data_IF_861599966111
#
_entry.id   IF_861599966111
#
_cell.length_a   1.000
_cell.length_b   1.000
_cell.length_c   1.000
_cell.angle_alpha   90.00
_cell.angle_beta   90.00
_cell.angle_gamma   90.00
#
_symmetry.space_group_name_H-M   'P 1'
#
loop_
_entity.id
_entity.type
_entity.pdbx_description
1 polymer ?
#
# COMPACT_ATOMS: atom_id res chain seq x y z
N UNK A 1 15.52 12.10 41.23
CA UNK A 1 16.38 11.45 39.95
C UNK A 1 15.91 12.11 38.67
N UNK A 2 17.41 12.74 38.51
CA UNK A 2 17.69 13.42 37.08
C UNK A 2 17.66 11.97 36.11
N UNK A 3 16.59 12.30 35.19
CA UNK A 3 16.50 11.60 33.66
C UNK A 3 17.71 11.37 33.22
N UNK A 4 18.34 10.19 32.94
CA UNK A 4 19.47 10.56 31.37
C UNK A 4 18.99 10.95 30.42
N UNK A 5 18.59 12.20 30.47
CA UNK A 5 18.15 13.04 29.55
C UNK A 5 19.29 12.71 27.78
N UNK A 6 18.96 12.59 26.92
CA UNK A 6 19.85 13.13 25.79
C UNK A 6 19.73 12.33 24.51
N UNK A 7 19.60 10.89 24.46
CA UNK A 7 19.58 10.18 23.61
C UNK A 7 17.92 9.53 22.91
N UNK A 8 17.78 9.80 22.12
CA UNK A 8 16.55 9.77 21.56
C UNK A 8 16.45 8.25 21.06
N UNK A 9 15.28 7.43 21.34
CA UNK A 9 15.18 6.19 21.23
C UNK A 9 15.27 5.59 19.69
N UNK A 10 16.42 4.29 19.84
CA UNK A 10 16.20 3.92 18.49
C UNK A 10 15.15 3.72 17.99
N UNK A 11 14.69 3.37 16.78
CA UNK A 11 13.90 2.44 15.63
C UNK A 11 13.95 1.27 15.51
N UNK A 12 13.05 0.69 15.68
CA UNK A 12 12.84 -1.03 14.89
C UNK A 12 11.80 -0.44 13.46
N UNK A 13 12.16 -1.08 12.50
CA UNK A 13 11.56 -0.61 11.03
C UNK A 13 10.94 -2.71 10.87
N UNK A 14 10.18 -2.90 10.89
CA UNK A 14 9.47 -3.98 10.67
C UNK A 14 8.89 -4.01 9.09
N UNK A 15 9.32 -4.65 8.46
CA UNK A 15 9.37 -4.72 6.39
C UNK A 15 10.53 -4.13 6.12
N UNK A 16 10.61 -4.54 4.31
CA UNK A 16 11.68 -4.50 3.65
C UNK A 16 11.55 -3.92 2.59
N UNK A 17 10.43 -4.10 2.11
CA UNK A 17 10.03 -2.95 0.66
C UNK A 17 9.89 -1.48 0.39
N UNK A 18 9.39 -0.75 -0.66
CA UNK A 18 9.87 0.56 -0.33
C UNK A 18 9.58 1.35 0.80
N UNK A 19 8.49 1.04 1.56
CA UNK A 19 7.84 1.47 2.42
C UNK A 19 8.58 1.73 3.81
N UNK A 20 9.78 0.57 4.17
CA UNK A 20 10.19 0.79 4.89
C UNK A 20 11.80 1.25 4.61
N UNK A 21 12.35 1.40 3.57
CA UNK A 21 13.26 1.97 2.79
C UNK A 21 12.78 3.43 2.55
N UNK A 22 11.66 4.13 2.57
CA UNK A 22 11.43 5.65 2.90
C UNK A 22 11.19 6.01 3.97
N UNK A 23 10.82 5.04 5.15
CA UNK A 23 11.02 5.69 6.56
C UNK A 23 12.19 5.34 7.24
N UNK A 24 13.57 4.35 6.89
CA UNK A 24 14.65 4.17 7.29
C UNK A 24 15.34 5.57 6.73
N UNK A 25 15.45 6.12 5.36
CA UNK A 25 15.38 7.28 4.60
C UNK A 25 15.09 8.82 5.61
N UNK A 26 14.17 8.82 5.71
CA UNK A 26 13.19 10.20 6.47
C UNK A 26 14.11 9.97 7.93
N UNK A 27 13.99 9.28 8.49
CA UNK A 27 14.44 8.91 10.18
C UNK A 27 15.80 9.36 9.99
N UNK A 28 16.30 8.33 9.21
CA UNK A 28 17.78 8.51 9.44
C UNK A 28 19.03 10.06 9.18
N UNK A 29 17.90 10.44 8.60
CA UNK A 29 18.78 11.79 7.56
C UNK A 29 17.86 12.98 8.83
N UNK A 30 17.35 12.70 9.57
CA UNK A 30 17.26 13.44 11.43
C UNK A 30 17.80 12.88 12.55
N UNK A 31 19.03 11.86 11.81
CA UNK A 31 19.89 11.77 12.86
C UNK A 31 19.11 10.64 13.95
N UNK A 32 18.24 9.97 13.79
CA UNK A 32 17.57 8.64 14.74
C UNK A 32 18.21 7.38 14.31
N UNK A 33 18.54 6.70 15.09
CA UNK A 33 19.08 5.56 14.79
C UNK A 33 18.16 4.39 14.55
N UNK A 34 17.62 3.62 13.27
CA UNK A 34 17.37 2.96 12.93
C UNK A 34 17.50 1.87 12.42
N UNK A 35 17.02 0.86 13.00
CA UNK A 35 17.36 -0.46 12.25
C UNK A 35 16.72 -1.52 11.85
N UNK A 36 16.93 -2.31 10.88
CA UNK A 36 15.72 -3.19 9.96
C UNK A 36 15.49 -4.71 10.67
N UNK A 37 14.56 -5.31 11.50
CA UNK A 37 14.57 -6.17 12.08
C UNK A 37 13.91 -7.16 11.19
N UNK A 38 12.99 -6.71 9.76
CA UNK A 38 12.96 -8.00 9.19
C UNK A 38 13.87 -8.84 8.54
N UNK A 39 13.67 -10.16 8.26
CA UNK A 39 14.63 -10.65 7.71
C UNK A 39 14.62 -10.93 6.31
N UNK A 40 15.52 -9.80 5.73
CA UNK A 40 15.75 -9.81 4.23
C UNK A 40 16.75 -9.21 3.42
N UNK A 41 17.09 -9.63 2.32
CA UNK A 41 17.92 -9.34 0.95
C UNK A 41 17.30 -8.52 0.10
N UNK A 42 16.52 -7.72 0.23
CA UNK A 42 15.58 -6.78 -0.25
C UNK A 42 16.50 -5.57 -0.85
N UNK A 43 16.17 -4.34 -1.62
CA UNK A 43 16.77 -3.15 -1.91
C UNK A 43 17.02 -2.65 -0.78
N UNK A 44 16.50 -2.36 0.26
CA UNK A 44 16.87 -1.78 1.71
C UNK A 44 18.06 -1.94 2.02
N UNK A 45 18.81 -3.20 2.11
CA UNK A 45 19.89 -3.50 2.28
C UNK A 45 21.01 -2.90 1.56
N UNK A 46 20.58 -2.04 0.63
CA UNK A 46 21.98 -1.40 -0.18
C UNK A 46 21.34 -0.13 0.37
N UNK A 47 21.10 0.73 1.20
CA UNK A 47 20.39 1.70 1.82
C UNK A 47 22.43 2.22 2.58
N UNK A 48 22.99 3.32 2.25
CA UNK A 48 23.79 3.72 3.21
C UNK A 48 23.66 3.51 4.53
N UNK A 49 22.00 4.14 5.24
CA UNK A 49 21.84 4.01 6.67
C UNK A 49 20.70 2.50 7.19
N UNK A 50 21.29 1.47 6.03
CA UNK A 50 21.06 0.14 6.53
C UNK A 50 21.67 -0.63 7.41
N UNK A 51 20.95 -0.83 8.78
CA UNK A 51 21.74 -1.80 9.78
C UNK A 51 20.51 -2.54 10.30
N UNK A 52 21.06 -3.83 10.35
CA UNK A 52 20.48 -4.91 10.65
C UNK A 52 20.24 -4.72 12.09
N UNK A 53 18.78 -5.15 12.52
CA UNK A 53 19.07 -5.23 14.15
C UNK A 53 19.86 -6.61 14.33
N UNK A 54 19.74 -6.59 15.90
CA UNK A 54 20.76 -7.88 16.22
C UNK A 54 20.35 -9.16 16.12
N UNK A 55 19.22 -9.39 15.64
CA UNK A 55 18.75 -10.52 14.88
C UNK A 55 17.50 -9.85 14.29
N UNK A 56 17.17 -10.16 13.42
CA UNK A 56 16.30 -10.34 12.43
C UNK A 56 15.02 -11.26 12.94
N UNK A 57 13.62 -10.74 12.17
CA UNK A 57 12.73 -11.92 12.01
C UNK A 57 11.54 -11.85 10.77
N UNK A 58 11.17 -12.84 10.52
CA UNK A 58 10.69 -13.16 9.89
C UNK A 58 9.09 -12.34 9.52
N UNK A 59 8.99 -11.95 8.57
CA UNK A 59 7.09 -11.20 8.57
C UNK A 59 6.59 -12.04 8.92
N UNK A 60 5.45 -11.49 10.09
CA UNK A 60 4.51 -12.41 10.71
C UNK A 60 3.32 -11.04 11.40
N UNK A 61 2.31 -12.12 11.41
CA UNK A 61 0.84 -11.10 11.66
C UNK A 61 0.63 -11.51 13.15
N UNK A 62 1.55 -12.56 13.79
CA UNK A 62 1.34 -13.64 15.38
C UNK A 62 2.40 -12.02 15.80
N UNK A 63 1.41 -11.48 17.03
CA UNK A 63 1.55 -10.82 18.24
C UNK A 63 2.66 -11.66 18.93
N UNK A 64 2.22 -12.89 18.96
CA UNK A 64 2.91 -13.62 20.39
C UNK A 64 4.46 -14.03 19.59
N UNK A 65 4.80 -14.43 18.50
CA UNK A 65 5.92 -14.26 17.67
C UNK A 65 6.87 -12.79 18.06
N UNK A 66 6.23 -11.82 17.93
CA UNK A 66 6.68 -10.86 17.82
C UNK A 66 7.39 -10.66 19.27
N UNK A 67 5.96 -10.79 19.99
CA UNK A 67 6.60 -10.55 21.57
C UNK A 67 7.94 -11.41 22.58
N UNK A 68 8.17 -12.64 21.81
CA UNK A 68 9.34 -13.76 21.77
C UNK A 68 10.24 -12.76 21.30
N UNK A 69 10.36 -12.38 20.19
CA UNK A 69 11.28 -11.70 19.30
C UNK A 69 11.73 -10.30 20.08
N UNK A 70 11.03 -9.72 20.80
CA UNK A 70 11.16 -8.22 21.49
C UNK A 70 11.95 -8.25 22.57
N UNK A 71 11.58 -9.73 23.19
CA UNK A 71 11.98 -10.06 24.68
C UNK A 71 13.35 -10.48 24.73
N UNK A 72 13.74 -10.87 23.17
CA UNK A 72 14.86 -11.43 23.16
C UNK A 72 15.95 -10.47 22.92
N UNK A 73 15.75 -9.19 22.66
CA UNK A 73 16.71 -8.43 22.25
C UNK A 73 17.21 -6.92 23.39
N UNK A 74 18.45 -6.89 23.27
CA UNK A 74 19.36 -6.11 24.65
C UNK A 74 18.71 -4.84 24.26
N UNK A 75 17.59 -4.21 24.52
CA UNK A 75 17.63 -2.79 24.13
C UNK A 75 16.52 -2.75 25.09
N UNK A 76 16.83 -1.71 25.93
CA UNK A 76 15.94 -1.48 26.93
C UNK A 76 14.39 -0.39 26.44
N UNK A 77 14.41 -0.06 25.10
CA UNK A 77 13.45 0.72 24.80
C UNK A 77 13.99 0.91 23.29
N UNK A 78 12.83 0.85 22.12
CA UNK A 78 12.93 1.62 21.01
C UNK A 78 11.21 1.97 20.20
N UNK A 79 10.96 2.88 18.89
CA UNK A 79 9.84 2.73 18.92
C UNK A 79 9.71 1.99 17.44
N UNK A 80 8.65 1.34 17.56
CA UNK A 80 7.93 0.53 16.69
C UNK A 80 7.43 1.15 14.96
N UNK A 81 8.19 0.63 13.96
CA UNK A 81 7.27 1.44 12.37
C UNK A 81 7.05 -0.48 11.86
N UNK A 82 5.24 -0.61 11.91
CA UNK A 82 5.45 -1.27 11.06
C UNK A 82 4.70 -1.18 9.72
N UNK A 83 6.11 -1.47 8.57
CA UNK A 83 5.48 -1.22 7.30
C UNK A 83 5.17 -2.01 6.35
N UNK A 84 4.04 -3.07 6.86
CA UNK A 84 3.05 -3.81 5.99
C UNK A 84 1.97 -4.37 6.80
N UNK A 85 0.61 -5.19 6.31
CA UNK A 85 -0.13 -5.20 7.44
C UNK A 85 0.27 -6.42 8.12
N UNK A 86 0.48 -7.13 8.03
CA UNK A 86 1.15 -8.75 8.57
C UNK A 86 2.01 -7.57 10.21
N UNK A 87 2.88 -6.88 9.78
CA UNK A 87 3.58 -6.65 11.03
C UNK A 87 2.64 -5.39 11.98
N UNK A 88 1.79 -4.76 11.06
CA UNK A 88 0.44 -4.13 11.50
C UNK A 88 -0.12 -4.64 12.19
N UNK A 89 -0.37 -6.26 12.39
CA UNK A 89 -1.21 -6.96 13.33
C UNK A 89 -0.54 -7.47 14.42
N UNK A 90 0.90 -7.70 13.80
CA UNK A 90 1.63 -7.94 15.07
C UNK A 90 1.80 -7.00 16.30
N UNK A 91 2.22 -5.83 15.67
CA UNK A 91 2.65 -4.55 16.50
C UNK A 91 1.54 -4.49 17.31
N UNK A 92 0.24 -3.89 16.85
CA UNK A 92 -1.07 -3.53 17.04
C UNK A 92 -1.42 -4.50 18.30
N UNK A 93 -1.43 -5.69 17.85
CA UNK A 93 -1.25 -6.78 19.06
C UNK A 93 -0.37 -7.22 20.04
N UNK A 94 0.44 -6.52 20.16
CA UNK A 94 1.43 -6.81 21.58
C UNK A 94 0.64 -6.84 22.79
N UNK A 95 1.41 -7.15 23.81
CA UNK A 95 0.31 -7.34 25.00
C UNK A 95 1.41 -5.42 25.89
N UNK A 96 0.38 -5.30 26.78
CA UNK A 96 0.42 -3.96 27.12
C UNK A 96 1.92 -3.29 27.54
N UNK A 97 2.69 -4.61 28.50
CA UNK A 97 4.11 -4.22 29.10
C UNK A 97 5.04 -3.77 28.08
N UNK A 98 5.23 -4.71 26.59
CA UNK A 98 5.80 -4.81 25.58
C UNK A 98 5.25 -3.18 25.07
N UNK A 99 3.85 -2.98 24.93
CA UNK A 99 3.72 -1.50 24.28
C UNK A 99 4.65 -0.56 24.89
N UNK A 100 4.37 -0.63 26.45
CA UNK A 100 5.14 0.35 26.99
C UNK A 100 6.75 0.57 26.57
N UNK A 101 7.34 -0.91 26.96
CA UNK A 101 8.43 -0.84 26.64
C UNK A 101 8.95 0.03 24.75
N UNK A 102 8.49 -0.75 24.15
CA UNK A 102 8.27 -0.77 22.58
C UNK A 102 7.11 -0.03 22.28
N UNK A 103 6.97 1.22 22.28
CA UNK A 103 6.28 2.28 21.77
C UNK A 103 5.90 2.11 20.49
N UNK A 104 4.56 2.26 19.78
CA UNK A 104 4.11 2.31 18.51
C UNK A 104 3.11 3.63 18.28
N UNK A 105 3.46 4.21 17.47
CA UNK A 105 1.83 5.30 16.89
C UNK A 105 1.31 4.34 15.38
N UNK A 106 0.22 3.87 16.25
CA UNK A 106 -0.17 2.99 15.92
C UNK A 106 -2.13 2.50 16.10
N UNK A 107 -3.18 2.34 15.03
CA UNK A 107 -4.27 2.07 15.51
C UNK A 107 -4.65 0.98 16.30
N UNK A 108 -5.75 0.96 16.97
CA UNK A 108 -5.96 -0.21 18.13
C UNK A 108 -6.10 -1.08 17.00
N UNK A 109 -5.67 -2.59 17.88
CA UNK A 109 -5.92 -3.78 16.96
C UNK A 109 -6.90 -4.01 16.13
N UNK A 110 -8.56 -3.95 17.04
CA UNK A 110 -9.49 -4.19 16.10
C UNK A 110 -9.52 -3.92 14.84
N UNK A 111 -9.10 -2.36 14.97
CA UNK A 111 -9.49 -1.00 14.11
C UNK A 111 -8.05 -1.85 12.59
N UNK A 112 -6.87 -2.35 13.33
CA UNK A 112 -6.19 -2.66 12.08
C UNK A 112 -7.12 -4.52 11.60
N UNK A 113 -7.01 -5.33 12.18
CA UNK A 113 -8.06 -6.29 11.80
C UNK A 113 -9.00 -5.82 10.72
N UNK A 114 -9.95 -4.97 11.35
CA UNK A 114 -11.13 -4.18 10.02
C UNK A 114 -10.27 -3.76 8.83
N UNK A 115 -9.24 -3.12 8.64
CA UNK A 115 -8.54 -2.47 7.72
C UNK A 115 -7.73 -3.65 6.72
N UNK A 116 -7.38 -4.96 7.44
CA UNK A 116 -7.00 -5.34 6.74
C UNK A 116 -7.61 -7.15 6.53
N UNK A 117 -8.42 -7.12 6.31
CA UNK A 117 -9.49 -8.28 6.27
C UNK A 117 -10.64 -7.22 5.33
N UNK A 118 -10.52 -7.71 4.28
CA UNK A 118 -11.33 -7.15 3.18
C UNK A 118 -13.00 -7.04 3.72
N UNK A 119 -13.67 -8.13 3.81
CA UNK A 119 -14.82 -8.51 4.42
C UNK A 119 -15.54 -7.12 5.44
N UNK A 120 -14.27 -7.71 6.47
CA UNK A 120 -14.58 -7.12 7.93
C UNK A 120 -14.41 -5.48 7.76
N UNK A 121 -13.27 -4.92 6.41
CA UNK A 121 -13.63 -3.48 5.92
C UNK A 121 -14.70 -3.13 5.35
N UNK A 122 -15.23 -3.70 4.41
CA UNK A 122 -16.88 -3.68 3.84
C UNK A 122 -17.81 -3.56 4.56
N UNK A 123 -17.72 -4.63 5.39
CA UNK A 123 -18.92 -4.52 6.66
C UNK A 123 -18.59 -3.05 7.25
N UNK A 124 -17.91 -2.38 8.20
CA UNK A 124 -17.32 -1.34 8.29
C UNK A 124 -17.58 -0.67 8.02
N UNK A 125 -17.50 -0.65 6.33
CA UNK A 125 -17.91 0.68 5.31
C UNK A 125 -19.63 0.93 5.34
N UNK A 126 -20.04 -0.45 5.11
CA UNK A 126 -21.21 -0.41 5.48
C UNK A 126 -22.39 -0.11 6.28
N UNK A 127 -21.58 -0.13 7.73
CA UNK A 127 -22.06 0.05 8.92
C UNK A 127 -22.16 1.67 9.19
N UNK A 128 -21.10 1.99 8.14
CA UNK A 128 -21.01 4.00 8.65
C UNK A 128 -21.50 4.65 7.27
N UNK A 129 -22.50 3.93 6.82
CA UNK A 129 -23.19 3.92 5.15
C UNK A 129 -21.93 5.01 4.56
N UNK A 130 -20.52 4.68 4.18
CA UNK A 130 -20.10 5.47 3.43
C UNK A 130 -19.46 4.59 2.14
N UNK A 131 -19.83 5.68 1.10
CA UNK A 131 -19.87 5.01 -0.32
C UNK A 131 -18.61 4.30 -1.07
N UNK A 132 -19.09 3.35 -1.58
CA UNK A 132 -18.24 1.92 -1.98
C UNK A 132 -18.52 1.52 -2.90
N UNK A 133 -17.71 0.93 -4.16
CA UNK A 133 -18.21 -0.01 -4.64
C UNK A 133 -19.49 -1.20 -4.36
N UNK A 134 -19.90 -1.52 -5.44
CA UNK A 134 -21.16 -2.78 -4.82
C UNK A 134 -19.87 -3.46 -4.84
N UNK A 135 -20.22 -4.78 -3.70
CA UNK A 135 -19.04 -5.94 -3.71
C UNK A 135 -20.66 -7.06 -3.35
N UNK A 136 -19.92 -7.83 -3.45
CA UNK A 136 -20.73 -9.40 -3.43
C UNK A 136 -20.27 -10.08 -2.97
N UNK A 137 -19.79 -11.26 -1.75
CA UNK A 137 -18.64 -12.27 -1.05
C UNK A 137 -18.95 -13.56 -2.53
N UNK A 138 -18.13 -13.96 -2.57
CA UNK A 138 -18.03 -15.36 -3.75
C UNK A 138 -17.13 -16.46 -2.95
N UNK A 139 -17.80 -17.57 -2.59
CA UNK A 139 -17.53 -18.66 -1.81
C UNK A 139 -17.82 -19.92 -3.01
N UNK A 140 -18.61 -19.68 -3.94
CA UNK A 140 -18.69 -20.88 -4.84
C UNK A 140 -19.34 -20.53 -6.06
N UNK A 141 -19.19 -21.44 -6.92
CA UNK A 141 -19.86 -20.71 -8.27
C UNK A 141 -20.88 -20.62 -8.27
N UNK A 142 -22.32 -20.80 -7.35
CA UNK A 142 -23.35 -20.88 -7.44
C UNK A 142 -23.58 -19.05 -7.28
N UNK A 143 -22.75 -18.52 -6.11
CA UNK A 143 -22.95 -17.20 -5.71
C UNK A 143 -22.65 -16.22 -7.02
N UNK A 144 -21.85 -16.23 -8.25
CA UNK A 144 -21.76 -16.13 -9.42
C UNK A 144 -23.46 -16.14 -10.42
N UNK A 145 -23.76 -17.14 -10.15
CA UNK A 145 -25.03 -17.65 -11.06
C UNK A 145 -26.06 -16.92 -10.30
N UNK A 146 -26.23 -16.46 -9.51
CA UNK A 146 -27.07 -15.75 -8.40
C UNK A 146 -26.80 -14.22 -8.70
N UNK A 147 -25.67 -13.70 -9.00
CA UNK A 147 -25.40 -12.28 -9.21
C UNK A 147 -25.86 -11.48 -10.47
N UNK A 148 -26.74 -10.17 -10.36
CA UNK A 148 -27.45 -9.66 -11.46
C UNK A 148 -26.40 -9.84 -12.51
N UNK A 149 -27.09 -9.84 -14.31
CA UNK A 149 -26.19 -9.18 -15.05
C UNK A 149 -24.99 -8.30 -15.56
N UNK A 150 -26.19 -6.96 -14.74
CA UNK A 150 -25.14 -5.69 -13.97
C UNK A 150 -24.23 -6.38 -13.44
N UNK A 151 -24.27 -6.71 -12.25
CA UNK A 151 -23.25 -6.80 -11.27
C UNK A 151 -22.06 -7.90 -12.12
N UNK A 152 -22.17 -9.17 -12.95
CA UNK A 152 -21.29 -9.84 -13.54
C UNK A 152 -21.00 -8.66 -14.91
N UNK A 153 -21.72 -8.02 -15.38
CA UNK A 153 -20.77 -6.97 -16.69
C UNK A 153 -19.97 -6.00 -16.10
N UNK A 154 -20.35 -5.11 -14.74
CA UNK A 154 -19.67 -3.97 -14.64
C UNK A 154 -18.60 -4.73 -13.72
N UNK A 155 -18.99 -6.02 -13.00
CA UNK A 155 -17.79 -6.73 -11.93
C UNK A 155 -16.15 -7.17 -12.15
N UNK A 156 -15.61 -7.45 -11.40
CA UNK A 156 -14.42 -7.62 -11.71
C UNK A 156 -14.01 -8.82 -10.26
N UNK A 157 -13.15 -9.88 -10.40
CA UNK A 157 -13.79 -10.77 -9.10
C UNK A 157 -11.99 -10.37 -8.54
N UNK A 158 -12.03 -9.49 -7.31
CA UNK A 158 -11.40 -9.78 -6.53
C UNK A 158 -11.10 -10.47 -5.02
N UNK A 159 -9.74 -11.16 -4.82
CA UNK A 159 -8.93 -11.97 -4.17
C UNK A 159 -9.59 -11.48 -2.35
N UNK A 160 -9.80 -12.50 -1.77
CA UNK A 160 -10.70 -11.82 -0.28
C UNK A 160 -8.71 -12.28 -0.16
N UNK A 161 -7.56 -13.01 -0.29
CA UNK A 161 -6.21 -12.99 0.06
C UNK A 161 -5.71 -12.49 -1.10
N UNK A 162 -5.05 -11.53 -1.28
CA UNK A 162 -4.20 -10.74 -1.94
C UNK A 162 -2.90 -11.52 -1.97
N UNK A 163 -2.40 -12.02 -1.04
CA UNK A 163 -0.96 -12.82 -1.03
C UNK A 163 -0.95 -14.19 -1.35
N UNK A 164 -1.97 -15.41 -1.17
CA UNK A 164 -2.21 -16.42 -1.76
C UNK A 164 -2.20 -16.32 -2.87
N UNK A 165 -3.55 -15.87 -3.50
CA UNK A 165 -3.97 -15.22 -5.04
C UNK A 165 -2.57 -14.97 -5.83
N UNK A 166 -1.81 -14.12 -5.47
CA UNK A 166 -0.71 -13.42 -6.20
C UNK A 166 0.16 -14.41 -6.36
N UNK A 167 0.73 -15.14 -5.37
CA UNK A 167 1.42 -16.36 -5.42
C UNK A 167 0.67 -17.32 -6.44
N UNK A 168 -0.21 -17.50 -6.94
CA UNK A 168 -0.97 -18.63 -7.14
C UNK A 168 -0.89 -18.40 -9.19
N UNK A 169 -1.66 -17.16 -8.85
CA UNK A 169 -2.12 -16.20 -10.20
C UNK A 169 -1.73 -15.30 -10.80
N UNK A 170 -0.74 -14.67 -10.11
CA UNK A 170 0.06 -13.56 -10.72
C UNK A 170 -0.22 -12.48 -10.88
N UNK A 171 -1.10 -12.27 -10.67
CA UNK A 171 -2.57 -10.89 -10.48
C UNK A 171 -3.10 -10.77 -9.40
N UNK A 172 -3.59 -9.34 -9.41
CA UNK A 172 -4.51 -8.81 -8.27
C UNK A 172 -6.01 -9.28 -8.36
N UNK A 173 -6.29 -9.96 -9.67
CA UNK A 173 -7.98 -10.11 -9.65
C UNK A 173 -7.72 -10.52 -11.08
N UNK A 174 -9.68 -11.09 -11.63
CA UNK A 174 -10.03 -11.37 -12.87
C UNK A 174 -10.78 -10.05 -13.17
N UNK A 175 -11.07 -9.79 -14.48
CA UNK A 175 -11.86 -8.53 -15.26
C UNK A 175 -12.81 -10.49 -15.76
N UNK A 176 -13.94 -9.73 -15.57
CA UNK A 176 -15.08 -10.83 -15.84
C UNK A 176 -15.32 -10.74 -17.34
N UNK A 177 -15.24 -11.73 -18.32
CA UNK A 177 -15.85 -11.71 -19.76
C UNK A 177 -17.34 -12.43 -19.93
N UNK A 178 -17.76 -13.09 -19.27
CA UNK A 178 -18.94 -13.86 -19.31
C UNK A 178 -19.16 -14.24 -17.81
N UNK A 179 -20.13 -14.74 -17.37
CA UNK A 179 -20.72 -15.09 -16.71
C UNK A 179 -20.18 -16.65 -16.39
N UNK A 180 -20.13 -17.81 -17.54
CA UNK A 180 -19.36 -19.19 -17.26
C UNK A 180 -17.70 -18.70 -17.09
N UNK A 181 -17.47 -17.46 -17.95
CA UNK A 181 -15.78 -17.21 -17.37
C UNK A 181 -15.40 -16.93 -16.02
N UNK A 182 -16.57 -16.08 -15.51
CA UNK A 182 -16.27 -16.07 -14.16
C UNK A 182 -17.02 -17.35 -12.86
N UNK A 183 -17.53 -17.98 -13.46
CA UNK A 183 -17.66 -19.70 -12.72
C UNK A 183 -16.58 -20.32 -12.74
N UNK A 184 -15.85 -20.73 -14.00
CA UNK A 184 -14.67 -21.16 -14.43
C UNK A 184 -13.34 -20.89 -13.33
N UNK A 185 -13.32 -19.12 -13.31
CA UNK A 185 -12.54 -18.81 -12.27
C UNK A 185 -12.53 -18.98 -11.11
N UNK A 186 -13.88 -18.91 -10.28
CA UNK A 186 -13.75 -19.01 -9.14
C UNK A 186 -13.90 -20.74 -8.73
N UNK A 187 -14.21 -21.83 -9.68
CA UNK A 187 -13.79 -22.94 -9.79
C UNK A 187 -12.61 -23.68 -9.45
N UNK A 188 -11.65 -23.00 -10.46
CA UNK A 188 -10.34 -22.83 -9.98
C UNK A 188 -9.33 -22.76 -9.02
N UNK A 189 -10.28 -21.41 -8.53
CA UNK A 189 -9.36 -20.90 -7.22
C UNK A 189 -9.62 -21.54 -6.05
N UNK A 190 -10.95 -22.02 -5.91
CA UNK A 190 -11.38 -23.00 -4.95
C UNK A 190 -10.68 -23.98 -5.01
N UNK A 191 -10.17 -24.52 -5.85
CA UNK A 191 -8.91 -26.03 -5.58
C UNK A 191 -8.24 -25.35 -4.82
N UNK A 192 -7.55 -24.35 -4.58
CA UNK A 192 -6.46 -23.55 -3.91
C UNK A 192 -6.46 -22.74 -2.83
N UNK A 193 -8.07 -23.39 -2.24
CA UNK A 193 -8.32 -23.09 -0.76
C UNK A 193 -8.57 -20.98 -1.14
N UNK A 194 -8.74 -20.19 -2.24
CA UNK A 194 -8.99 -19.35 -2.93
C UNK A 194 -10.17 -18.70 -3.09
N UNK A 195 -10.72 -17.57 -1.83
CA UNK A 195 -12.23 -17.20 -2.30
C UNK A 195 -12.43 -15.77 -3.16
N UNK A 196 -13.62 -15.01 -3.10
CA UNK A 196 -13.42 -14.04 -3.90
C UNK A 196 -14.52 -13.16 -3.57
N UNK A 197 -14.15 -11.72 -4.23
CA UNK A 197 -15.48 -11.36 -4.05
C UNK A 197 -15.75 -10.27 -5.40
N UNK A 198 -16.96 -10.55 -5.78
CA UNK A 198 -17.40 -9.80 -7.23
C UNK A 198 -17.74 -8.29 -7.02
N UNK A 199 -16.29 -7.48 -7.02
CA UNK A 199 -16.55 -6.06 -7.06
C UNK A 199 -16.96 -5.54 -8.24
N UNK A 200 -17.53 -4.54 -7.91
CA UNK A 200 -17.85 -3.52 -9.46
C UNK A 200 -16.69 -2.42 -9.73
N UNK A 201 -16.09 -2.56 -10.97
CA UNK A 201 -15.24 -1.94 -11.24
C UNK A 201 -16.01 -0.19 -11.72
N UNK A 202 -15.46 0.30 -10.75
CA UNK A 202 -16.08 2.00 -10.53
C UNK A 202 -15.08 2.52 -12.41
N UNK A 203 -16.27 3.01 -13.43
CA UNK A 203 -15.43 3.62 -14.63
C UNK A 203 -14.84 4.48 -14.63
N UNK A 204 -14.16 5.30 -15.62
CA UNK A 204 -13.15 6.57 -15.07
C UNK A 204 -11.32 5.96 -15.41
N UNK A 205 -10.34 6.96 -15.91
CA UNK A 205 -9.49 6.06 -16.04
C UNK A 205 -8.39 6.68 -14.46
N UNK A 206 -7.06 6.66 -15.10
CA UNK A 206 -6.60 6.63 -13.59
C UNK A 206 -6.58 8.04 -12.95
N UNK A 207 -7.02 9.08 -13.43
CA UNK A 207 -7.14 10.31 -12.92
C UNK A 207 -8.14 10.39 -12.28
N UNK A 208 -9.51 9.23 -12.39
CA UNK A 208 -10.31 9.14 -11.04
C UNK A 208 -10.15 9.11 -9.54
N UNK A 209 -8.56 8.21 -9.73
CA UNK A 209 -8.03 7.66 -8.61
C UNK A 209 -7.36 8.51 -7.33
N UNK A 210 -7.48 8.66 -6.50
CA UNK A 210 -7.13 10.09 -5.35
C UNK A 210 -7.06 9.05 -4.15
N UNK A 211 -5.86 9.65 -3.57
CA UNK A 211 -5.36 8.66 -2.44
C UNK A 211 -5.70 10.35 -1.50
N UNK A 212 -5.21 9.86 -0.38
CA UNK A 212 -5.38 10.52 1.15
C UNK A 212 -4.45 10.02 1.90
N UNK A 213 -3.29 10.69 2.07
CA UNK A 213 -1.86 10.21 3.41
C UNK A 213 -2.83 11.27 3.94
N UNK A 214 -2.64 10.51 5.47
CA UNK A 214 -2.28 11.35 6.99
C UNK A 214 -2.13 11.01 8.14
N UNK A 215 -2.18 11.53 8.72
CA UNK A 215 -1.54 11.18 10.41
C UNK A 215 -2.72 11.67 11.33
N UNK A 216 -2.88 10.48 12.43
CA UNK A 216 -3.80 11.13 13.57
C UNK A 216 -2.89 10.66 14.80
N UNK A 217 -2.78 11.64 15.95
CA UNK A 217 -2.25 11.68 16.67
C UNK A 217 -2.75 10.85 17.87
N UNK A 218 -2.21 10.02 18.76
CA UNK A 218 -2.59 9.62 20.27
C UNK A 218 -3.82 10.36 21.12
N UNK A 219 -4.17 11.54 20.41
CA UNK A 219 -5.62 12.57 20.85
C UNK A 219 -6.89 12.05 19.90
N UNK A 220 -6.46 11.21 18.95
CA UNK A 220 -7.09 11.41 17.78
C UNK A 220 -7.33 11.97 16.58
N UNK A 221 -6.46 13.70 16.98
CA UNK A 221 -6.53 14.89 16.02
C UNK A 221 -6.01 14.09 14.59
N UNK A 222 -6.53 14.72 13.64
CA UNK A 222 -5.90 14.44 12.22
C UNK A 222 -4.88 15.54 12.42
N UNK A 223 -3.17 15.06 12.36
CA UNK A 223 -2.21 16.37 12.38
C UNK A 223 -2.21 16.61 11.16
N UNK A 224 -2.15 16.20 9.90
CA UNK A 224 -1.38 15.96 8.94
C UNK A 224 -2.92 15.62 7.73
N UNK A 225 -2.73 15.96 6.64
CA UNK A 225 -3.55 15.38 5.33
C UNK A 225 -2.59 15.88 4.28
N UNK A 226 -2.82 14.94 3.68
CA UNK A 226 -1.30 15.13 2.23
C UNK A 226 -2.62 14.29 0.90
N UNK A 227 -2.63 15.19 -0.21
CA UNK A 227 -3.63 14.31 -1.41
C UNK A 227 -2.52 14.28 -2.66
N UNK A 228 -3.11 13.27 -3.04
CA UNK A 228 -2.34 12.89 -4.51
C UNK A 228 -3.81 12.33 -5.44
N UNK A 229 -3.43 12.23 -6.88
CA UNK A 229 -4.29 11.46 -7.94
C UNK A 229 -3.09 11.01 -8.66
N UNK A 230 -3.69 9.78 -8.91
CA UNK A 230 -3.06 8.69 -9.78
C UNK A 230 -2.70 9.29 -11.25
N UNK A 231 -1.20 9.04 -12.13
CA UNK A 231 -1.08 9.27 -13.10
C UNK A 231 -0.79 8.23 -14.33
N UNK A 232 -0.49 7.10 -13.53
CA UNK A 232 0.51 5.75 -14.33
C UNK A 232 0.29 4.86 -12.98
N UNK A 233 0.01 3.64 -13.82
CA UNK A 233 0.09 1.97 -13.13
C UNK A 233 0.07 0.85 -13.68
N UNK A 234 0.92 -0.05 -13.14
CA UNK A 234 1.56 -0.74 -14.19
C UNK A 234 1.57 -2.25 -13.35
N UNK A 235 0.96 -3.39 -13.68
CA UNK A 235 -0.13 -3.18 -15.11
C UNK A 235 -1.18 -2.37 -14.88
N UNK A 236 -1.78 -2.32 -15.88
CA UNK A 236 -2.95 -1.35 -16.38
C UNK A 236 -4.13 -2.10 -15.48
N UNK A 237 -5.09 -0.99 -14.92
CA UNK A 237 -6.33 -1.42 -14.45
C UNK A 237 -6.27 -2.01 -12.75
N UNK A 238 -5.76 -3.32 -12.52
CA UNK A 238 -5.58 -3.78 -11.31
C UNK A 238 -4.11 -4.14 -10.64
N UNK A 239 -3.83 -2.92 -10.90
CA UNK A 239 -2.13 -3.01 -9.89
C UNK A 239 -1.60 -1.89 -9.01
N UNK A 240 -0.40 -1.61 -9.16
CA UNK A 240 0.01 -0.39 -7.82
C UNK A 240 0.64 0.68 -8.94
N UNK A 241 0.11 1.75 -8.01
CA UNK A 241 0.74 3.34 -8.43
C UNK A 241 1.96 3.24 -8.90
N UNK A 242 2.40 3.25 -10.11
CA UNK A 242 4.05 3.83 -10.33
C UNK A 242 4.30 5.26 -10.42
N UNK A 243 3.22 5.99 -11.17
CA UNK A 243 3.75 7.67 -10.55
C UNK A 243 2.10 8.38 -10.11
N UNK A 244 2.52 9.37 -9.24
CA UNK A 244 1.22 10.02 -9.09
C UNK A 244 1.41 11.55 -8.75
N UNK A 245 0.70 12.41 -8.48
CA UNK A 245 1.01 13.72 -8.43
C UNK A 245 0.58 14.43 -7.21
N UNK A 246 0.73 15.32 -6.69
CA UNK A 246 0.42 15.81 -5.24
C UNK A 246 -0.62 16.74 -5.83
N UNK A 247 -2.29 16.91 -5.14
CA UNK A 247 -3.08 17.61 -5.91
C UNK A 247 -3.61 18.55 -4.64
N UNK A 248 -4.36 19.58 -4.74
CA UNK A 248 -4.80 20.32 -3.75
C UNK A 248 -6.16 19.33 -2.38
N UNK A 249 -6.22 20.06 -1.01
CA UNK A 249 -7.09 18.90 -0.66
C UNK A 249 -8.66 19.65 -1.07
N UNK A 250 -8.49 20.57 -1.47
CA UNK A 250 -9.77 20.55 -2.34
C UNK A 250 -10.64 20.22 -3.20
N UNK A 251 -9.73 19.55 -4.03
CA UNK A 251 -9.73 18.88 -5.49
C UNK A 251 -10.28 17.38 -5.09
N UNK A 252 -10.38 16.81 -3.17
CA UNK A 252 -10.98 15.50 -2.77
C UNK A 252 -11.75 16.15 -1.79
N UNK A 253 -11.96 17.58 -1.27
CA UNK A 253 -12.78 17.96 0.04
C UNK A 253 -14.38 17.22 0.10
N UNK A 254 -14.93 16.16 -0.73
CA UNK A 254 -15.88 16.04 -0.75
C UNK A 254 -15.99 14.11 -0.55
N UNK A 255 -14.66 13.96 -0.44
CA UNK A 255 -14.35 12.61 0.33
C UNK A 255 -13.72 12.93 2.03
N UNK A 256 -13.92 13.81 2.42
CA UNK A 256 -13.60 14.14 3.92
C UNK A 256 -14.04 13.96 4.65
N UNK A 257 -15.45 14.17 4.66
CA UNK A 257 -16.78 13.26 5.84
C UNK A 257 -16.54 12.05 6.04
N UNK A 258 -16.15 11.17 4.34
CA UNK A 258 -16.19 9.49 4.89
C UNK A 258 -15.03 9.48 5.46
N UNK A 259 -13.80 10.12 5.30
CA UNK A 259 -12.54 9.76 5.89
C UNK A 259 -12.35 9.96 7.44
N UNK A 260 -13.26 10.82 7.78
CA UNK A 260 -13.68 11.57 9.24
C UNK A 260 -14.48 10.49 10.24
N UNK A 261 -15.37 10.32 9.18
CA UNK A 261 -16.38 9.29 9.72
C UNK A 261 -15.55 8.03 10.57
N UNK A 262 -14.99 7.37 9.17
CA UNK A 262 -14.29 5.77 9.16
C UNK A 262 -13.23 6.07 10.15
N UNK A 263 -12.24 7.46 10.75
CA UNK A 263 -10.78 7.60 11.61
C UNK A 263 -11.73 7.74 12.82
N UNK A 264 -12.78 8.16 12.56
CA UNK A 264 -13.27 8.39 14.48
C UNK A 264 -13.96 7.02 15.04
N UNK A 265 -14.74 6.47 14.13
CA UNK A 265 -15.48 4.90 14.23
C UNK A 265 -14.56 4.20 14.93
N UNK A 266 -13.55 4.08 14.27
CA UNK A 266 -11.92 3.48 14.60
C UNK A 266 -10.88 3.50 15.40
N UNK A 267 -11.36 4.83 16.34
CA UNK A 267 -10.29 5.63 17.06
C UNK A 267 -9.29 5.05 16.44
N UNK A 268 -8.93 5.75 15.41
CA UNK A 268 -7.78 5.64 14.41
C UNK A 268 -6.63 6.42 15.35
N UNK A 269 -5.04 5.94 15.03
CA UNK A 269 -4.07 6.84 15.14
C UNK A 269 -2.90 6.24 14.56
N UNK A 270 -2.21 6.81 14.18
CA UNK A 270 -0.64 6.24 13.03
C UNK A 270 -1.25 7.00 11.96
N UNK A 271 -0.12 6.37 11.25
CA UNK A 271 -0.10 6.88 9.62
C UNK A 271 -1.16 5.98 8.59
N UNK A 272 -1.85 6.69 8.05
CA UNK A 272 -2.76 6.07 6.89
C UNK A 272 -2.38 6.12 6.02
N UNK A 273 -3.25 5.45 4.73
CA UNK A 273 -2.95 5.95 3.66
C UNK A 273 -4.80 5.60 3.04
N UNK A 274 -5.19 6.66 2.76
CA UNK A 274 -6.89 5.75 2.02
C UNK A 274 -6.85 6.02 0.34
N UNK A 275 -7.42 5.12 -0.34
CA UNK A 275 -7.94 5.16 -1.89
C UNK A 275 -9.68 5.52 -1.70
N UNK A 276 -9.70 6.19 -2.69
CA UNK A 276 -11.27 6.80 -3.26
C UNK A 276 -10.95 7.01 -5.10
N UNK A 277 -11.95 6.12 -5.36
CA UNK A 277 -12.41 6.31 -6.76
C UNK A 277 -13.30 7.21 -6.78
N UNK A 278 -13.46 8.12 -7.77
CA UNK A 278 -14.09 9.30 -7.61
C UNK A 278 -15.18 8.46 -9.17
N UNK A 279 -16.45 8.17 -8.55
CA UNK A 279 -17.63 7.91 -9.43
C UNK A 279 -18.41 9.21 -10.59
N UNK A 280 -18.11 9.14 -11.81
CA UNK A 280 -18.68 9.96 -12.53
C UNK A 280 -20.23 10.11 -12.74
N UNK A 281 -20.98 8.79 -12.51
CA UNK A 281 -22.37 8.00 -12.60
C UNK A 281 -23.10 8.64 -11.35
N UNK A 282 -22.42 9.32 -10.33
CA UNK A 282 -23.72 9.36 -9.62
C UNK A 282 -22.83 10.91 -8.74
N UNK A 283 -21.56 11.28 -8.94
CA UNK A 283 -20.48 11.98 -8.28
C UNK A 283 -19.89 11.91 -7.27
N UNK A 284 -20.16 10.74 -6.71
CA UNK A 284 -19.60 10.08 -5.31
C UNK A 284 -17.85 9.79 -5.26
N UNK A 285 -17.30 9.57 -3.98
CA UNK A 285 -15.55 9.38 -4.12
C UNK A 285 -16.31 8.23 -3.03
N UNK A 286 -15.77 7.06 -4.09
CA UNK A 286 -16.10 5.62 -3.26
C UNK A 286 -14.93 5.34 -2.73
N UNK A 287 -14.73 4.68 -1.30
CA UNK A 287 -13.72 4.17 -1.03
C UNK A 287 -13.40 2.96 -1.25
N UNK A 288 -12.09 2.50 -1.82
CA UNK A 288 -11.43 1.12 -1.93
C UNK A 288 -10.69 0.58 -0.74
N UNK A 289 -10.42 1.33 -0.28
CA UNK A 289 -9.06 0.49 1.16
C UNK A 289 -8.41 1.69 1.60
N UNK A 290 -8.17 1.15 2.93
CA UNK A 290 -7.29 2.00 4.19
C UNK A 290 -6.15 1.10 4.07
N UNK A 291 -5.03 1.41 4.00
CA UNK A 291 -4.00 0.94 4.38
C UNK A 291 -3.39 1.72 5.76
N UNK A 292 -3.05 0.69 7.00
CA UNK A 292 -2.77 1.46 8.17
C UNK A 292 -1.67 1.53 8.66
N UNK A 293 -0.63 1.54 7.85
CA UNK A 293 0.62 1.45 7.85
C UNK A 293 1.27 2.65 6.76
N UNK A 294 2.99 2.85 6.96
CA UNK A 294 3.60 3.32 5.70
C UNK A 294 3.09 2.85 4.47
N UNK A 295 3.40 3.40 3.35
CA UNK A 295 3.40 3.03 2.03
C UNK A 295 4.32 3.39 0.91
N UNK A 296 4.31 2.86 0.03
CA UNK A 296 5.38 3.27 -1.11
C UNK A 296 6.01 4.19 -1.49
N UNK A 297 5.74 5.37 -1.49
CA UNK A 297 5.90 6.54 -1.61
C UNK A 297 5.54 7.80 -0.53
N UNK A 298 5.97 7.32 0.89
CA UNK A 298 6.11 8.00 1.92
C UNK A 298 7.39 8.83 2.29
N UNK A 299 8.69 8.33 1.29
CA UNK A 299 9.35 9.12 0.73
C UNK A 299 8.62 10.87 0.30
N UNK A 300 8.46 10.64 -1.05
CA UNK A 300 7.25 11.64 -1.66
C UNK A 300 6.67 12.37 -1.03
N UNK A 301 6.06 12.07 0.06
CA UNK A 301 5.14 12.48 0.90
C UNK A 301 5.73 13.69 2.09
N UNK A 302 6.87 13.17 2.86
CA UNK A 302 8.29 13.68 3.43
C UNK A 302 8.42 14.94 2.61
N UNK A 303 9.01 14.98 1.60
CA UNK A 303 9.81 15.86 0.45
C UNK A 303 8.21 16.67 -0.20
N UNK A 304 7.26 16.51 -0.21
CA UNK A 304 6.32 17.23 -0.67
C UNK A 304 5.68 18.07 0.25
N UNK A 305 6.56 18.22 1.69
CA UNK A 305 6.39 18.75 2.86
C UNK A 305 5.85 18.11 4.34
N UNK A 306 5.04 16.73 4.40
CA UNK A 306 4.64 16.20 5.46
C UNK A 306 5.07 14.82 5.56
N UNK A 307 5.72 15.29 6.94
CA UNK A 307 6.68 13.89 7.19
C UNK A 307 5.99 13.37 8.24
N UNK A 308 5.33 12.12 7.97
CA UNK A 308 4.38 11.13 8.60
C UNK A 308 5.42 10.30 9.54
N UNK A 309 6.60 9.89 9.14
CA UNK A 309 7.81 9.06 9.72
C UNK A 309 8.16 9.56 11.02
N UNK A 310 8.36 10.84 10.83
CA UNK A 310 8.76 11.64 12.22
C UNK A 310 7.43 12.23 13.32
N UNK A 311 6.17 12.18 12.41
CA UNK A 311 4.89 12.20 13.16
C UNK A 311 4.91 10.89 14.01
N UNK A 312 4.95 10.37 13.27
CA UNK A 312 4.58 8.54 13.79
C UNK A 312 5.72 8.33 15.21
N UNK A 313 7.26 8.62 14.93
CA UNK A 313 8.04 8.74 16.10
C UNK A 313 7.87 9.83 17.23
N UNK A 314 7.66 11.10 17.25
CA UNK A 314 7.04 11.47 18.03
C UNK A 314 5.95 11.30 18.94
N UNK A 315 4.47 10.93 18.23
CA UNK A 315 3.77 10.54 18.75
C UNK A 315 3.71 9.32 19.42
N UNK A 316 4.55 8.18 19.18
CA UNK A 316 4.90 7.26 19.93
C UNK A 316 5.69 7.79 21.32
N UNK A 317 6.19 8.42 21.42
CA UNK A 317 6.99 8.59 22.59
C UNK A 317 5.89 9.31 23.60
N UNK A 318 5.09 9.84 22.96
CA UNK A 318 4.37 10.87 23.65
C UNK A 318 4.32 12.21 23.32
N UNK A 319 5.37 12.32 22.57
CA UNK A 319 5.81 13.88 22.50
C UNK A 319 4.40 14.57 21.67
N UNK A 320 4.41 16.38 21.62
CA UNK A 320 3.68 16.89 20.60
C UNK A 320 4.43 16.64 19.50
N UNK A 321 3.06 16.67 18.25
CA UNK A 321 3.28 16.16 16.76
C UNK A 321 2.79 17.82 16.45
N UNK A 322 3.67 18.32 15.94
CA UNK A 322 3.46 19.75 14.98
C UNK A 322 2.86 19.39 13.68
N UNK A 323 1.93 20.77 13.41
CA UNK A 323 1.10 20.34 12.16
C UNK A 323 2.12 21.43 10.77
N UNK A 324 2.19 20.31 10.14
CA UNK A 324 3.09 20.90 8.98
C UNK A 324 2.38 21.88 8.30
N UNK A 325 3.71 22.67 7.93
CA UNK A 325 3.33 23.81 6.63
C UNK A 325 2.16 23.28 5.39
N UNK A 326 1.33 24.12 4.45
CA UNK A 326 0.93 23.57 3.43
C UNK A 326 1.77 22.92 3.02
N UNK A 327 1.95 21.74 1.96
CA UNK A 327 2.52 21.05 1.08
C UNK A 327 2.27 21.29 0.14
N UNK A 328 3.72 20.94 -0.60
CA UNK A 328 3.59 21.25 -2.05
C UNK A 328 2.80 20.58 -3.51
N UNK A 329 1.98 20.95 -4.07
CA UNK A 329 1.28 21.09 -4.73
C UNK A 329 1.63 20.89 -6.65
N UNK A 330 1.90 19.84 -7.26
CA UNK A 330 1.77 19.58 -8.24
C UNK A 330 3.03 18.95 -8.40
N UNK A 331 3.34 18.10 -7.66
CA UNK A 331 4.65 17.33 -7.25
C UNK A 331 4.74 16.22 -7.50
N UNK A 332 5.58 15.18 -8.51
CA UNK A 332 5.27 13.95 -8.60
C UNK A 332 6.14 13.28 -7.70
N UNK A 333 5.41 11.83 -7.53
CA UNK A 333 6.04 10.74 -6.94
C UNK A 333 6.07 9.87 -8.37
N UNK A 334 7.24 8.94 -8.13
CA UNK A 334 7.20 7.41 -8.88
C UNK A 334 7.93 6.17 -8.28
N UNK A 335 7.71 5.12 -8.86
CA UNK A 335 8.44 3.79 -8.51
C UNK A 335 9.23 3.59 -9.52
N UNK A 336 10.32 4.04 -10.45
CA UNK A 336 10.77 4.23 -11.17
C UNK A 336 11.04 2.76 -11.91
N UNK A 337 10.90 2.06 -11.50
CA UNK A 337 11.09 0.45 -12.13
C UNK A 337 9.65 0.27 -12.73
N UNK A 338 8.93 0.45 -12.17
CA UNK A 338 7.27 0.25 -12.52
C UNK A 338 7.00 1.03 -13.19
N UNK A 339 7.26 2.56 -13.12
CA UNK A 339 6.72 3.69 -14.17
C UNK A 339 7.76 3.09 -15.65
N UNK A 340 9.02 3.27 -15.46
CA UNK A 340 9.66 2.63 -16.86
C UNK A 340 8.76 1.11 -17.74
N UNK A 341 8.34 0.81 -16.36
CA UNK A 341 7.76 -0.53 -17.56
C UNK A 341 6.70 -0.24 -18.07
N UNK A 342 5.65 0.70 -17.22
CA UNK A 342 4.48 1.27 -18.18
C UNK A 342 4.72 1.81 -19.02
N UNK A 343 5.57 3.03 -19.11
CA UNK A 343 6.17 4.03 -20.20
C UNK A 343 6.47 2.99 -21.33
N UNK A 344 7.31 1.91 -21.09
CA UNK A 344 7.94 0.90 -22.07
C UNK A 344 6.42 -0.40 -22.63
N UNK A 345 5.64 -0.38 -21.99
CA UNK A 345 4.53 -1.44 -22.37
C UNK A 345 3.44 -0.55 -23.06
N UNK A 346 2.82 0.91 -23.04
CA UNK A 346 2.58 1.68 -24.03
C UNK A 346 3.38 1.56 -25.13
N UNK A 347 4.82 2.29 -25.35
CA UNK A 347 5.23 2.30 -26.36
C UNK A 347 5.77 1.29 -27.14
N UNK A 348 5.12 0.01 -26.58
CA UNK A 348 5.31 -1.50 -27.15
C UNK A 348 4.21 -1.56 -28.18
N UNK A 349 2.79 -1.27 -27.22
CA UNK A 349 1.52 -1.05 -28.31
C UNK A 349 1.19 -0.11 -28.48
N UNK A 350 2.20 0.59 -29.08
CA UNK A 350 2.01 1.95 -29.79
C UNK A 350 1.10 2.83 -29.37
N UNK A 351 0.44 3.02 -28.10
CA UNK A 351 0.22 3.41 -27.59
C UNK A 351 1.21 5.44 -26.90
N UNK A 352 0.08 6.34 -26.19
CA UNK A 352 0.98 7.00 -25.44
C UNK A 352 1.08 6.83 -24.32
N UNK A 353 1.83 6.71 -23.66
CA UNK A 353 2.15 6.75 -22.34
C UNK A 353 0.64 7.88 -21.40
N UNK A 354 0.15 7.08 -20.28
CA UNK A 354 -0.95 8.14 -19.43
C UNK A 354 0.01 9.29 -18.95
N UNK A 355 -0.48 10.37 -19.09
CA UNK A 355 -0.12 11.67 -18.41
C UNK A 355 1.45 11.99 -18.98
N UNK A 356 2.12 13.06 -18.43
CA UNK A 356 3.40 13.18 -18.76
C UNK A 356 4.20 12.78 -18.59
N UNK A 357 5.53 12.52 -19.27
CA UNK A 357 6.45 11.16 -19.16
C UNK A 357 7.44 12.08 -18.32
N UNK A 358 8.48 13.26 -18.94
CA UNK A 358 9.71 14.02 -19.26
C UNK A 358 10.14 14.72 -17.88
N UNK A 359 8.83 15.26 -17.46
CA UNK A 359 8.11 16.27 -15.94
C UNK A 359 8.69 15.09 -14.86
N UNK A 360 7.67 14.03 -14.57
CA UNK A 360 7.65 13.03 -13.85
C UNK A 360 9.50 12.84 -13.49
N UNK A 361 10.11 12.35 -14.85
CA UNK A 361 11.29 11.88 -14.43
C UNK A 361 12.43 12.60 -14.18
N UNK A 362 12.49 14.06 -14.53
CA UNK A 362 13.45 14.70 -14.71
C UNK A 362 13.30 15.38 -13.20
N UNK A 363 11.87 15.85 -12.76
CA UNK A 363 11.92 16.28 -11.03
C UNK A 363 10.98 15.81 -10.05
N UNK A 364 10.69 14.85 -10.34
CA UNK A 364 9.61 13.67 -9.66
C UNK A 364 10.87 13.34 -8.71
N UNK A 365 10.25 13.22 -7.34
CA UNK A 365 10.82 12.40 -6.15
C UNK A 365 10.94 10.52 -7.01
N UNK A 366 12.04 9.98 -6.62
CA UNK A 366 11.72 8.33 -7.04
C UNK A 366 11.99 7.85 -5.69
N UNK A 367 11.36 6.76 -5.59
CA UNK A 367 11.62 5.96 -4.52
C UNK A 367 12.30 5.05 -4.27
N UNK A 368 13.21 4.75 -5.10
CA UNK A 368 14.49 4.08 -5.34
C UNK A 368 15.73 4.95 -5.13
N UNK A 369 15.70 5.85 -6.22
CA UNK A 369 16.94 7.39 -6.20
C UNK A 369 17.05 8.16 -5.38
N UNK A 370 17.59 7.96 -4.61
CA UNK A 370 17.51 9.10 -3.75
C UNK A 370 19.26 10.02 -4.13
N UNK A 371 19.70 11.14 -4.60
CA UNK A 371 21.21 11.10 -4.60
C UNK A 371 22.14 11.11 -3.51
N UNK A 372 21.38 11.34 -2.22
CA UNK A 372 21.82 11.23 -0.85
C UNK A 372 22.51 9.43 -0.49
N UNK A 373 21.26 8.83 -1.50
CA UNK A 373 21.66 6.75 -1.48
C UNK A 373 21.28 6.27 -2.63
N UNK A 374 21.84 6.43 -3.51
CA UNK A 374 21.56 5.98 -4.86
C UNK A 374 21.53 4.34 -5.06
N UNK A 375 22.31 3.31 -3.89
CA UNK A 375 22.46 2.30 -4.41
C UNK A 375 21.38 1.49 -4.53
N UNK A 376 20.17 1.63 -3.35
CA UNK A 376 18.99 0.91 -3.48
C UNK A 376 18.29 1.04 -4.80
N UNK A 377 18.33 1.84 -5.83
CA UNK A 377 18.25 2.02 -7.27
C UNK A 377 19.00 1.16 -8.11
N UNK A 378 20.37 1.21 -8.20
CA UNK A 378 21.05 0.47 -8.48
C UNK A 378 20.70 -1.53 -8.62
N UNK A 379 20.66 -1.82 -6.87
CA UNK A 379 19.89 -2.68 -6.72
C UNK A 379 19.28 -3.41 -7.10
N UNK A 380 17.84 -2.41 -7.28
CA UNK A 380 16.63 -2.18 -7.68
C UNK A 380 16.53 -3.13 -9.69
N UNK A 381 17.47 -2.14 -10.35
CA UNK A 381 17.54 -2.50 -11.60
C UNK A 381 18.52 -3.84 -11.78
N UNK A 382 19.88 -3.72 -11.26
CA UNK A 382 19.74 -5.14 -11.11
C UNK A 382 19.08 -6.59 -10.72
N UNK A 383 18.33 -6.34 -9.77
CA UNK A 383 17.20 -7.67 -10.02
C UNK A 383 16.08 -7.79 -10.64
N UNK A 384 15.84 -6.52 -11.29
CA UNK A 384 14.41 -6.25 -12.42
C UNK A 384 15.13 -7.16 -13.76
N UNK A 385 16.38 -6.71 -13.52
CA UNK A 385 17.46 -7.36 -14.83
C UNK A 385 17.39 -8.69 -14.98
N UNK A 386 18.16 -9.67 -13.83
CA UNK A 386 18.04 -10.82 -13.68
C UNK A 386 16.54 -11.38 -13.17
N UNK A 387 15.15 -10.93 -12.87
CA UNK A 387 14.23 -11.42 -13.21
C UNK A 387 13.49 -11.48 -14.66
N UNK A 388 14.16 -10.47 -15.42
CA UNK A 388 13.71 -10.78 -16.94
C UNK A 388 14.38 -11.95 -17.45
N UNK A 389 16.05 -11.83 -17.25
CA UNK A 389 16.38 -13.09 -18.11
C UNK A 389 16.65 -13.92 -17.29
N UNK A 390 16.05 -14.49 -16.55
CA UNK A 390 15.43 -15.69 -15.68
C UNK A 390 14.09 -16.29 -16.19
N UNK A 391 12.97 -15.61 -16.41
CA UNK A 391 12.17 -16.03 -16.90
C UNK A 391 12.21 -16.00 -18.98
N UNK A 392 12.98 -15.01 -19.43
CA UNK A 392 13.68 -15.46 -20.89
C UNK A 392 14.31 -16.72 -20.86
N UNK A 393 14.97 -17.21 -19.57
CA UNK A 393 15.79 -18.71 -19.46
C UNK A 393 14.91 -19.57 -19.94
N UNK A 394 13.74 -19.57 -18.63
CA UNK A 394 12.66 -20.25 -18.48
C UNK A 394 11.69 -20.65 -19.62
N UNK A 395 11.48 -19.64 -20.50
CA UNK A 395 10.68 -19.54 -21.76
C UNK A 395 11.76 -20.57 -22.37
N UNK A 396 12.75 -20.37 -22.85
CA UNK A 396 13.57 -21.31 -23.71
C UNK A 396 14.09 -22.58 -23.20
N UNK A 397 13.72 -22.77 -22.31
CA UNK A 397 14.15 -24.63 -21.51
C UNK A 397 12.79 -25.24 -21.39
N UNK A 398 11.42 -24.67 -22.21
CA UNK A 398 10.66 -25.38 -22.04
C UNK A 398 9.52 -26.12 -20.91
N UNK A 399 9.88 -24.87 -19.69
CA UNK A 399 8.88 -25.42 -18.40
C UNK A 399 7.85 -24.37 -18.94
N UNK A 400 6.79 -24.82 -19.89
CA UNK A 400 5.48 -24.04 -20.08
C UNK A 400 4.24 -24.71 -18.96
N UNK A 401 4.41 -23.64 -18.06
CA UNK A 401 2.59 -24.02 -17.43
C UNK A 401 2.49 -23.03 -17.99
N UNK A 402 1.17 -23.18 -18.79
CA UNK A 402 0.47 -22.29 -19.39
C UNK A 402 0.23 -21.14 -18.57
N UNK A 403 0.49 -19.89 -19.40
CA UNK A 403 -0.09 -18.92 -18.68
C UNK A 403 -1.34 -18.59 -19.16
N UNK A 404 -2.31 -18.29 -18.18
CA UNK A 404 -3.56 -17.83 -18.79
C UNK A 404 -3.00 -16.70 -18.67
N UNK A 405 -3.17 -16.39 -20.21
CA UNK A 405 -3.35 -14.85 -20.83
C UNK A 405 -3.80 -13.85 -20.44
N UNK A 406 -3.43 -12.40 -19.83
CA UNK A 406 -4.28 -11.37 -19.51
C UNK A 406 -5.09 -11.07 -20.55
N UNK A 407 -6.12 -11.24 -20.72
CA UNK A 407 -7.00 -11.20 -21.98
C UNK A 407 -6.60 -10.05 -22.79
N UNK A 408 -6.34 -9.77 -23.86
CA UNK A 408 -6.06 -8.15 -24.56
C UNK A 408 -7.09 -7.71 -24.44
N UNK A 409 -6.50 -6.53 -24.31
CA UNK A 409 -7.29 -5.15 -23.76
C UNK A 409 -7.39 -4.39 -24.78
N UNK A 410 -7.80 -5.06 -25.80
CA UNK A 410 -8.31 -4.39 -27.39
C UNK A 410 -10.06 -5.14 -27.76
N UNK A 411 -10.78 -5.05 -26.87
CA UNK A 411 -12.04 -5.30 -26.77
C UNK A 411 -12.97 -3.47 -27.05
N UNK A 412 -12.88 -2.79 -28.03
CA UNK A 412 -13.25 -1.51 -27.85
C UNK A 412 -14.93 -0.89 -27.33
N UNK A 413 -15.32 -2.22 -26.66
CA UNK A 413 -16.90 -2.01 -26.29
C UNK A 413 -17.00 -1.43 -24.82
N UNK A 414 -16.03 -1.54 -24.45
CA UNK A 414 -15.90 -0.48 -22.80
C UNK A 414 -15.68 0.72 -22.79
N UNK A 415 -15.48 1.51 -24.01
CA UNK A 415 -14.91 3.12 -24.19
C UNK A 415 -15.93 3.62 -24.74
N UNK A 416 -17.14 3.27 -24.99
CA UNK A 416 -18.28 4.51 -24.97
C UNK A 416 -19.88 3.87 -24.30
N UNK A 417 -19.31 4.48 -23.08
CA UNK A 417 -20.81 4.84 -22.04
C UNK A 417 -20.29 5.39 -21.23
#
# INVERSE_FOLDING_TARGET
>A
MASESGKQPPVLIFGSHLAALGVLRVLARRGIPAYVADDTSNVITRSRWYRAADRTLRETADPAVLADYLRSLPLPTAVLIACSDQWALAVSGLPADLKERFPASIAPHVAIEQFVDKDRFRELVDHLDIPRPRTMAIGEPADIARASDEDVAMGFLKPTESQAHNRRFKTKGFFIESREHAIGLVEQARESGITFMLQEYIPGGMANTFIVDGFVDRHGEIRALHARRRVRMEPPRLANTCCDVTIPLEDVAASMPALRTLLAATRYRGIFMIEFKFDERDGLFKIIELNARPFWLIGHVERAGVDLPWMSYLDAQGLDVPRPAPYQVGRYGMYEILDAAAIGRALAGRRRPDGPVLKPWLLGDKALFWWSDPMPALGGLGQSVARRLGRAMDRVRGSATPSVEAGDASNPAVTAR
#
